data_IF_919770048914
#
_entry.id   IF_919770048914
#
_cell.length_a   1.000
_cell.length_b   1.000
_cell.length_c   1.000
_cell.angle_alpha   90.00
_cell.angle_beta   90.00
_cell.angle_gamma   90.00
#
_symmetry.space_group_name_H-M   'P 1'
#
loop_
_entity.id
_entity.type
_entity.pdbx_description
1 polymer ?
#
# COMPACT_ATOMS: atom_id res chain seq x y z
N UNK A 1 -32.39 6.93 -0.16
CA UNK A 1 -30.90 6.53 0.28
C UNK A 1 -30.57 5.71 -0.86
N UNK A 2 -29.51 6.46 -1.17
CA UNK A 2 -28.33 6.17 -2.08
C UNK A 2 -27.75 4.41 -1.54
N UNK A 3 -28.22 3.80 -3.21
CA UNK A 3 -27.37 2.63 -2.41
C UNK A 3 -25.63 2.64 -2.53
N UNK A 4 -24.88 3.46 -1.67
CA UNK A 4 -23.51 3.38 -1.56
C UNK A 4 -23.26 1.94 -1.81
N UNK A 5 -22.82 1.17 -2.58
CA UNK A 5 -22.72 -0.03 -2.62
C UNK A 5 -20.93 0.24 -2.05
N UNK A 6 -21.11 -0.66 -1.54
CA UNK A 6 -19.53 -0.43 -0.66
C UNK A 6 -18.38 -0.60 -2.17
N UNK A 7 -17.95 0.11 -2.82
CA UNK A 7 -16.59 -0.09 -3.80
C UNK A 7 -16.02 -0.76 -2.48
N UNK A 8 -15.35 -1.63 -2.47
CA UNK A 8 -13.84 -2.08 -1.69
C UNK A 8 -13.13 -1.01 -2.65
N UNK A 9 -12.49 -0.38 -2.18
CA UNK A 9 -11.53 0.89 -2.67
C UNK A 9 -10.48 0.38 -3.59
N UNK A 10 -10.82 -0.15 -4.81
CA UNK A 10 -10.50 -0.74 -6.34
C UNK A 10 -9.16 0.44 -6.90
N UNK A 11 -9.00 1.77 -5.98
CA UNK A 11 -8.06 2.27 -6.11
C UNK A 11 -6.98 2.67 -4.83
N UNK A 12 -6.99 1.65 -3.80
CA UNK A 12 -6.06 1.54 -2.57
C UNK A 12 -4.51 1.12 -2.95
N UNK A 13 -4.46 -0.04 -4.19
CA UNK A 13 -3.73 -0.86 -5.02
C UNK A 13 -3.29 0.44 -5.72
N UNK A 14 -3.63 1.36 -6.54
CA UNK A 14 -3.66 2.24 -7.26
C UNK A 14 -2.84 3.35 -6.53
N UNK A 15 -3.27 3.88 -5.54
CA UNK A 15 -2.23 4.98 -4.60
C UNK A 15 -1.26 4.13 -4.54
N UNK A 16 -0.88 3.50 -3.65
CA UNK A 16 -0.16 2.35 -3.28
C UNK A 16 1.34 2.49 -4.72
N UNK A 17 0.47 2.01 -5.75
CA UNK A 17 1.51 2.39 -7.06
C UNK A 17 2.20 3.09 -7.06
N UNK A 18 1.32 4.70 -6.55
CA UNK A 18 2.21 5.40 -6.88
C UNK A 18 2.94 6.02 -6.08
N UNK A 19 2.98 5.83 -4.66
CA UNK A 19 3.75 6.04 -2.95
C UNK A 19 4.72 5.07 -3.82
N UNK A 20 5.04 4.08 -4.36
CA UNK A 20 5.83 2.95 -4.76
C UNK A 20 6.76 3.03 -5.76
N UNK A 21 6.24 4.22 -6.16
CA UNK A 21 7.23 5.08 -7.52
C UNK A 21 9.21 5.05 -7.30
N UNK A 22 9.10 5.68 -5.98
CA UNK A 22 10.55 5.87 -5.77
C UNK A 22 11.26 4.19 -5.05
N UNK A 23 10.60 3.72 -5.03
CA UNK A 23 10.94 2.27 -4.35
C UNK A 23 12.01 1.44 -5.43
N UNK A 24 13.07 0.68 -5.60
CA UNK A 24 14.25 0.11 -6.33
C UNK A 24 13.95 -1.09 -5.44
N UNK A 25 13.85 -2.47 -6.25
CA UNK A 25 13.76 -3.44 -5.62
C UNK A 25 15.34 -4.54 -5.94
N UNK A 26 15.56 -4.92 -5.19
CA UNK A 26 15.74 -5.70 -3.92
C UNK A 26 15.13 -4.57 -2.50
N UNK A 27 14.04 -4.85 -2.16
CA UNK A 27 14.00 -3.72 -0.71
C UNK A 27 13.19 -4.47 0.40
N UNK A 28 13.56 -3.78 1.71
CA UNK A 28 12.95 -4.39 2.62
C UNK A 28 11.71 -3.08 3.22
N UNK A 29 10.78 -3.77 3.94
CA UNK A 29 10.02 -2.82 4.52
C UNK A 29 10.39 -2.08 5.11
N UNK A 30 11.53 -1.73 6.08
CA UNK A 30 11.61 -1.21 7.18
C UNK A 30 12.33 0.44 5.93
N UNK A 31 12.82 0.19 4.79
CA UNK A 31 13.50 0.96 3.66
C UNK A 31 12.10 1.14 2.69
N UNK A 32 10.97 0.62 2.55
CA UNK A 32 9.99 1.17 2.44
C UNK A 32 9.07 2.02 2.71
N UNK A 33 9.45 1.87 4.34
CA UNK A 33 8.22 3.24 5.45
C UNK A 33 9.26 4.42 5.95
N UNK A 34 10.90 4.05 5.64
CA UNK A 34 11.55 5.27 5.93
C UNK A 34 11.48 6.03 4.60
N UNK A 35 10.87 5.74 3.20
CA UNK A 35 10.80 6.38 2.12
C UNK A 35 9.61 6.96 1.93
N UNK A 36 8.59 6.11 2.24
CA UNK A 36 7.15 6.67 1.37
C UNK A 36 6.25 5.63 2.63
N UNK A 37 7.02 5.92 3.72
CA UNK A 37 5.76 5.60 4.72
C UNK A 37 4.78 6.14 5.38
N UNK A 38 5.03 7.76 5.38
CA UNK A 38 4.41 8.82 5.34
C UNK A 38 3.08 9.38 3.92
N UNK A 39 2.87 8.64 3.41
CA UNK A 39 2.38 8.70 1.89
C UNK A 39 1.05 8.47 2.16
N UNK A 40 0.20 9.51 2.34
CA UNK A 40 -1.29 9.49 2.54
C UNK A 40 -2.01 8.69 1.04
N UNK A 41 -2.22 7.19 1.83
CA UNK A 41 -2.70 6.53 1.03
C UNK A 41 -4.68 6.64 1.07
N UNK A 42 -5.20 6.92 -0.13
CA UNK A 42 -6.51 7.22 0.01
C UNK A 42 -7.29 5.28 0.39
N UNK A 43 -7.42 5.19 1.12
CA UNK A 43 -8.32 4.08 1.65
C UNK A 43 -10.01 4.15 1.44
N UNK A 44 -10.55 4.72 1.30
CA UNK A 44 -11.60 5.27 1.23
C UNK A 44 -12.42 6.81 0.39
N UNK A 45 -13.34 6.91 0.85
CA UNK A 45 -14.40 8.28 0.42
C UNK A 45 -13.81 9.54 0.15
N UNK A 46 -13.58 9.54 1.77
CA UNK A 46 -13.27 11.20 2.32
C UNK A 46 -12.09 10.84 3.54
N UNK A 47 -11.29 9.48 3.43
CA UNK A 47 -10.27 9.45 4.49
C UNK A 47 -9.03 8.50 3.89
N UNK A 48 -7.95 9.01 4.73
CA UNK A 48 -6.52 8.79 4.16
C UNK A 48 -5.77 7.94 5.19
N UNK A 49 -5.14 6.77 4.59
CA UNK A 49 -4.34 6.10 5.62
C UNK A 49 -2.79 6.43 5.93
N UNK A 50 -2.13 6.72 6.65
CA UNK A 50 -0.74 6.54 6.15
C UNK A 50 -0.12 5.01 5.57
N UNK A 51 0.56 5.33 4.62
CA UNK A 51 0.94 4.16 3.86
C UNK A 51 1.99 3.02 5.32
N UNK A 52 2.90 3.42 5.88
CA UNK A 52 2.99 2.48 7.42
C UNK A 52 2.11 1.95 8.19
N UNK A 53 1.14 2.24 7.95
CA UNK A 53 -0.30 1.18 8.44
C UNK A 53 -0.95 0.30 7.78
N UNK A 54 -0.68 0.52 6.51
CA UNK A 54 -1.01 -0.66 5.39
C UNK A 54 0.18 -1.64 5.37
N UNK A 55 1.38 -0.97 5.56
CA UNK A 55 2.61 -2.09 5.58
C UNK A 55 2.91 -2.80 7.05
N UNK A 56 2.28 -2.39 7.84
CA UNK A 56 2.12 -3.13 8.89
C UNK A 56 1.24 -4.60 8.91
N UNK A 57 0.53 -4.53 8.18
CA UNK A 57 -0.19 -6.07 7.85
C UNK A 57 0.61 -6.76 6.91
N UNK A 58 1.76 -6.71 6.32
CA UNK A 58 2.10 -7.28 5.33
C UNK A 58 3.47 -7.88 6.23
N UNK A 59 3.33 -9.29 6.08
CA UNK A 59 3.79 -10.35 6.80
C UNK A 59 5.63 -10.53 6.37
N UNK A 60 5.69 -9.93 5.18
CA UNK A 60 7.22 -10.45 4.82
C UNK A 60 7.86 -9.17 5.46
N UNK A 61 9.62 -9.09 5.60
CA UNK A 61 10.48 -8.21 5.84
C UNK A 61 11.22 -7.33 4.77
N UNK A 62 11.44 -8.23 3.49
CA UNK A 62 11.93 -8.45 2.49
C UNK A 62 11.31 -8.87 1.25
N UNK A 63 11.48 -8.14 0.52
CA UNK A 63 10.86 -7.60 -1.38
C UNK A 63 11.76 -7.87 -2.32
N UNK A 64 11.90 -9.17 -3.44
CA UNK A 64 13.06 -9.35 -4.11
C UNK A 64 12.41 -8.73 -5.38
N UNK A 65 11.07 -8.17 -5.95
CA UNK A 65 10.72 -7.31 -6.75
C UNK A 65 9.17 -6.88 -6.26
N UNK A 66 8.80 -6.41 -7.09
CA UNK A 66 7.83 -5.66 -6.93
C UNK A 66 6.26 -5.97 -6.96
N UNK A 67 6.71 -7.23 -8.08
CA UNK A 67 5.65 -8.24 -8.02
C UNK A 67 5.34 -9.19 -6.51
N UNK A 68 6.64 -9.69 -5.95
CA UNK A 68 6.18 -9.96 -4.70
C UNK A 68 5.71 -9.28 -3.60
N UNK A 69 6.00 -7.84 -3.85
CA UNK A 69 5.41 -7.36 -2.87
C UNK A 69 4.08 -6.96 -3.14
N UNK A 70 3.40 -6.35 -4.37
CA UNK A 70 1.85 -6.78 -4.26
C UNK A 70 1.28 -7.91 -4.47
N UNK A 71 1.52 -8.90 -4.13
CA UNK A 71 1.59 -10.31 -3.94
C UNK A 71 1.07 -10.20 -2.18
N UNK A 72 2.20 -10.01 -1.83
CA UNK A 72 1.92 -10.14 -0.15
C UNK A 72 1.12 -8.71 0.48
N UNK A 73 1.15 -7.79 -0.30
CA UNK A 73 0.39 -6.59 0.04
C UNK A 73 -1.37 -6.63 -0.24
N UNK A 74 -1.56 -7.97 -1.08
CA UNK A 74 -2.54 -7.82 -1.61
C UNK A 74 -3.57 -9.20 -1.07
N UNK A 75 -2.32 -9.99 -0.17
CA UNK A 75 -3.00 -10.95 0.83
C UNK A 75 -2.79 -10.83 2.05
N UNK A 76 -2.63 -9.65 2.75
CA UNK A 76 -2.95 -9.05 3.92
C UNK A 76 -4.17 -7.96 3.81
#
# INVERSE_FOLDING_TARGET
MSYMREIPYLLTGHYVAIAMRPITFPASKAEIIEKVGGEPIRTSPDGYTPFRELLAKVPLDEFSCAAEFYCAFNAS
#
